data_IF_016547871634
#
_entry.id   IF_016547871634
#
_cell.length_a   1.000
_cell.length_b   1.000
_cell.length_c   1.000
_cell.angle_alpha   90.00
_cell.angle_beta   90.00
_cell.angle_gamma   90.00
#
_symmetry.space_group_name_H-M   'P 1'
#
loop_
_entity.id
_entity.type
_entity.pdbx_description
1 polymer ?
#
# COMPACT_ATOMS: atom_id res chain seq x y z
N UNK A 1 -66.92 -58.69 -10.20
CA UNK A 1 -67.13 -57.70 -10.72
C UNK A 1 -66.47 -56.14 -9.95
N UNK A 2 -65.12 -56.28 -10.45
CA UNK A 2 -64.94 -54.97 -11.35
C UNK A 2 -64.83 -53.99 -10.46
N UNK A 3 -63.89 -52.63 -10.32
CA UNK A 3 -62.73 -52.39 -11.44
C UNK A 3 -61.37 -52.10 -10.32
N UNK A 4 -60.08 -52.31 -10.81
CA UNK A 4 -58.51 -51.57 -10.49
C UNK A 4 -58.97 -50.06 -10.25
N UNK A 5 -57.88 -49.66 -9.11
CA UNK A 5 -56.71 -49.02 -9.23
C UNK A 5 -55.64 -49.02 -8.91
N UNK A 6 -54.37 -48.93 -9.48
CA UNK A 6 -53.18 -48.79 -8.90
C UNK A 6 -52.82 -47.40 -8.40
N UNK A 7 -51.94 -47.12 -7.72
CA UNK A 7 -50.48 -46.10 -7.41
C UNK A 7 -50.36 -45.97 -6.44
N UNK A 8 -48.74 -46.66 -6.16
CA UNK A 8 -47.87 -45.51 -5.79
C UNK A 8 -47.23 -45.38 -4.81
N UNK A 9 -46.80 -45.80 -3.53
CA UNK A 9 -45.51 -45.27 -3.72
C UNK A 9 -45.08 -43.98 -3.23
N UNK A 10 -44.56 -43.41 -1.93
CA UNK A 10 -43.89 -41.89 -1.78
C UNK A 10 -43.13 -42.01 -0.64
N UNK A 11 -42.16 -43.04 -0.71
CA UNK A 11 -41.42 -42.53 0.39
C UNK A 11 -41.01 -40.68 0.54
N UNK A 12 -41.64 -40.37 1.25
CA UNK A 12 -41.10 -38.54 1.29
C UNK A 12 -39.75 -38.70 2.25
N UNK A 13 -38.37 -38.54 2.31
CA UNK A 13 -37.45 -38.37 2.38
C UNK A 13 -37.60 -37.01 3.01
N UNK A 14 -37.42 -36.41 4.27
CA UNK A 14 -37.13 -35.21 4.73
C UNK A 14 -36.17 -35.84 6.16
N UNK A 15 -35.03 -35.89 6.36
CA UNK A 15 -34.32 -34.58 7.04
C UNK A 15 -32.88 -34.30 6.53
N UNK A 16 -32.88 -34.20 5.07
CA UNK A 16 -32.16 -33.69 3.78
C UNK A 16 -32.35 -32.09 4.07
N UNK A 17 -33.29 -31.23 4.12
CA UNK A 17 -33.29 -29.80 4.20
C UNK A 17 -32.90 -29.14 4.83
N UNK A 18 -32.78 -29.87 6.27
CA UNK A 18 -32.77 -28.49 7.59
C UNK A 18 -31.13 -28.75 7.76
N UNK A 19 -30.39 -29.97 7.57
CA UNK A 19 -28.71 -29.78 7.84
C UNK A 19 -28.70 -28.74 6.78
N UNK A 20 -28.75 -28.48 5.54
CA UNK A 20 -28.44 -27.74 4.12
C UNK A 20 -28.43 -26.26 4.93
N UNK A 21 -30.11 -26.27 5.07
CA UNK A 21 -30.17 -24.92 5.85
C UNK A 21 -29.57 -24.11 6.92
N UNK A 22 -28.90 -25.19 8.13
CA UNK A 22 -28.19 -25.37 8.95
C UNK A 22 -26.38 -24.74 8.60
N UNK A 23 -25.74 -25.55 7.81
CA UNK A 23 -24.62 -25.22 7.62
C UNK A 23 -24.88 -23.71 6.48
N UNK A 24 -25.74 -23.70 5.59
CA UNK A 24 -25.98 -21.84 5.62
C UNK A 24 -25.71 -21.31 6.30
N UNK A 25 -26.61 -21.18 7.19
CA UNK A 25 -26.40 -20.62 8.24
C UNK A 25 -25.30 -20.20 9.20
N UNK A 26 -24.22 -21.37 9.63
CA UNK A 26 -23.12 -21.08 9.95
C UNK A 26 -22.26 -20.56 8.66
N UNK A 27 -22.19 -21.01 7.47
CA UNK A 27 -21.35 -20.33 6.49
C UNK A 27 -21.74 -18.77 6.23
N UNK A 28 -23.08 -18.40 6.53
CA UNK A 28 -23.33 -16.76 6.73
C UNK A 28 -22.70 -16.42 7.78
N UNK A 29 -22.99 -16.67 9.02
CA UNK A 29 -22.51 -16.34 10.89
C UNK A 29 -20.96 -16.67 10.55
N UNK A 30 -20.47 -17.59 9.93
CA UNK A 30 -18.41 -17.47 10.14
C UNK A 30 -18.28 -16.94 8.91
N UNK A 31 -18.99 -16.63 7.71
CA UNK A 31 -18.84 -15.60 6.55
C UNK A 31 -18.45 -14.08 7.21
N UNK A 32 -19.57 -13.96 7.81
CA UNK A 32 -20.28 -12.60 8.39
C UNK A 32 -18.94 -12.16 9.61
N UNK A 33 -18.44 -12.97 9.81
CA UNK A 33 -17.14 -12.47 10.99
C UNK A 33 -15.90 -12.70 10.25
N UNK A 34 -15.57 -13.14 9.08
CA UNK A 34 -14.62 -12.85 7.99
C UNK A 34 -15.12 -11.23 7.38
N UNK A 35 -16.28 -10.41 7.42
CA UNK A 35 -16.65 -9.26 7.05
C UNK A 35 -16.47 -8.56 8.37
N UNK A 36 -15.80 -8.45 9.14
CA UNK A 36 -15.62 -7.70 10.02
C UNK A 36 -15.26 -6.50 9.36
N UNK A 37 -16.15 -5.28 9.20
CA UNK A 37 -15.66 -3.94 8.89
C UNK A 37 -14.58 -4.08 9.71
N UNK A 38 -13.15 -3.81 9.63
CA UNK A 38 -12.07 -3.90 10.59
C UNK A 38 -12.13 -2.48 10.43
N UNK A 39 -12.23 -2.04 11.82
CA UNK A 39 -12.34 -0.50 12.89
C UNK A 39 -11.09 0.34 12.18
N UNK A 40 -11.90 1.45 11.33
CA UNK A 40 -11.20 2.24 10.98
C UNK A 40 -9.62 2.60 10.85
N UNK A 41 -8.73 1.53 10.59
CA UNK A 41 -7.26 1.52 11.09
C UNK A 41 -6.36 3.01 10.11
N UNK A 42 -5.77 3.48 11.40
CA UNK A 42 -5.59 5.38 10.85
C UNK A 42 -4.87 4.86 9.84
N UNK A 43 -5.07 5.84 8.27
CA UNK A 43 -4.11 6.28 7.68
C UNK A 43 -2.41 6.03 7.95
N UNK A 44 -2.00 5.89 6.61
CA UNK A 44 -0.27 5.77 6.72
C UNK A 44 0.18 6.84 5.50
N UNK A 45 1.02 7.82 6.36
CA UNK A 45 1.86 8.96 4.79
C UNK A 45 2.94 8.48 4.18
N UNK A 46 3.16 8.10 3.27
CA UNK A 46 4.26 7.80 1.97
C UNK A 46 5.23 8.43 1.82
N UNK A 47 6.77 8.08 2.10
CA UNK A 47 7.69 8.77 1.99
C UNK A 47 8.99 8.33 0.94
N UNK A 48 9.06 8.33 -0.06
CA UNK A 48 10.16 7.89 -1.14
C UNK A 48 11.68 8.61 -1.19
N UNK A 49 12.19 7.92 -1.26
CA UNK A 49 13.65 8.60 -0.83
C UNK A 49 15.17 7.44 -1.67
N UNK A 50 16.18 7.67 -1.72
CA UNK A 50 17.34 6.74 -2.47
C UNK A 50 18.28 7.15 -1.38
N UNK A 51 18.97 5.94 -1.93
CA UNK A 51 20.50 5.82 -0.54
C UNK A 51 21.48 6.03 -2.32
N UNK A 52 20.93 4.96 -3.47
CA UNK A 52 21.46 5.34 -4.35
C UNK A 52 21.80 6.68 -4.68
N UNK A 53 23.65 6.82 -5.23
CA UNK A 53 24.31 7.85 -5.78
C UNK A 53 23.89 8.08 -6.98
N UNK A 54 24.05 9.54 -7.53
CA UNK A 54 24.22 10.36 -8.79
C UNK A 54 22.81 9.13 -9.35
N UNK A 55 21.87 8.89 -8.96
CA UNK A 55 20.76 8.43 -9.47
C UNK A 55 19.35 9.51 -8.75
N UNK A 56 18.05 9.32 -10.04
CA UNK A 56 16.85 10.05 -9.62
C UNK A 56 16.50 8.67 -10.15
N UNK A 57 15.32 8.27 -8.93
CA UNK A 57 14.44 7.42 -8.95
C UNK A 57 13.16 7.98 -9.41
N UNK A 58 12.68 7.59 -10.82
CA UNK A 58 11.65 7.80 -11.55
C UNK A 58 10.38 7.22 -11.60
N UNK A 59 9.44 7.05 -10.22
CA UNK A 59 8.45 6.21 -9.92
C UNK A 59 7.28 6.24 -11.48
N UNK A 60 7.00 5.31 -12.14
CA UNK A 60 5.89 5.07 -13.32
C UNK A 60 4.98 4.57 -12.19
N UNK A 61 4.84 3.48 -11.66
CA UNK A 61 3.68 3.62 -11.34
C UNK A 61 3.42 2.65 -9.64
N UNK A 62 2.59 2.69 -9.05
CA UNK A 62 2.83 2.40 -7.62
C UNK A 62 1.01 1.22 -7.40
N UNK A 63 0.84 -0.26 -6.85
CA UNK A 63 -0.07 -0.45 -7.10
C UNK A 63 -0.39 -1.47 -5.98
N UNK A 64 -0.99 -1.13 -4.94
CA UNK A 64 -1.39 -2.14 -3.78
C UNK A 64 -2.32 -3.72 -4.53
N UNK A 65 -2.21 -4.78 -3.30
CA UNK A 65 -2.61 -6.25 -3.29
C UNK A 65 -3.91 -6.15 -4.15
N UNK A 66 -5.05 -5.03 -4.36
CA UNK A 66 -5.82 -4.85 -5.48
C UNK A 66 -5.82 -4.62 -6.20
N UNK A 67 -4.76 -4.67 -6.83
CA UNK A 67 -3.90 -3.79 -8.06
C UNK A 67 -4.55 -2.25 -8.12
N UNK A 68 -4.91 -1.38 -6.95
CA UNK A 68 -5.35 -0.19 -7.10
C UNK A 68 -4.36 1.09 -6.90
N UNK A 69 -3.93 1.87 -8.09
CA UNK A 69 -3.21 2.70 -8.38
C UNK A 69 -2.66 3.50 -6.96
N UNK A 70 -1.13 4.12 -6.37
CA UNK A 70 -1.49 5.13 -5.15
C UNK A 70 -1.33 6.05 -6.46
N UNK A 71 -1.65 7.02 -5.84
CA UNK A 71 -1.32 8.83 -6.44
C UNK A 71 0.09 8.94 -7.35
N UNK A 72 0.53 9.39 -8.07
CA UNK A 72 1.50 9.56 -9.05
C UNK A 72 2.62 9.70 -7.92
N UNK A 73 3.90 9.64 -7.53
CA UNK A 73 4.71 9.66 -6.57
C UNK A 73 5.97 10.51 -7.22
N UNK A 74 6.28 10.76 -8.32
CA UNK A 74 6.99 11.92 -9.02
C UNK A 74 8.57 10.92 -9.05
N UNK A 75 9.54 12.02 -8.66
CA UNK A 75 10.65 11.83 -8.51
C UNK A 75 11.59 12.06 -7.30
N UNK A 76 12.33 11.12 -7.07
CA UNK A 76 13.43 11.58 -6.00
C UNK A 76 14.90 11.44 -6.31
N UNK A 77 15.73 11.82 -5.75
CA UNK A 77 17.20 11.42 -5.70
C UNK A 77 17.74 11.46 -4.19
N UNK A 78 19.02 10.95 -4.11
CA UNK A 78 20.19 10.71 -3.38
C UNK A 78 19.50 11.88 -1.74
N UNK A 79 19.67 10.93 -0.46
CA UNK A 79 19.28 11.78 0.23
C UNK A 79 20.36 10.98 1.37
N UNK A 80 21.18 12.17 2.35
CA UNK A 80 21.77 11.61 3.52
C UNK A 80 20.65 11.35 4.66
N UNK A 81 19.36 11.78 4.60
CA UNK A 81 18.48 10.98 5.67
C UNK A 81 17.13 10.30 5.14
N UNK A 82 17.62 9.39 4.74
CA UNK A 82 16.27 8.73 4.31
C UNK A 82 14.95 8.56 4.97
N UNK A 83 15.09 8.51 6.35
CA UNK A 83 14.27 8.69 7.00
C UNK A 83 13.51 10.60 7.21
N UNK A 84 14.19 11.39 6.80
CA UNK A 84 13.58 12.93 6.86
C UNK A 84 14.01 13.76 5.74
N UNK A 85 14.06 13.48 4.38
CA UNK A 85 14.02 13.73 3.40
C UNK A 85 13.73 13.00 2.63
N UNK A 86 13.38 13.15 0.72
CA UNK A 86 13.19 12.55 -0.09
C UNK A 86 11.49 13.18 -0.63
N UNK A 87 10.83 12.24 -1.21
CA UNK A 87 9.55 12.99 -1.85
C UNK A 87 9.02 12.07 -0.83
N UNK A 88 7.69 13.26 -0.27
CA UNK A 88 6.66 12.61 0.23
C UNK A 88 4.62 12.80 -0.57
N UNK A 89 4.30 11.66 -0.47
CA UNK A 89 2.92 11.89 -0.76
C UNK A 89 2.09 11.82 0.18
N UNK A 90 1.42 12.95 0.33
CA UNK A 90 0.15 12.67 1.42
C UNK A 90 -1.03 12.30 -0.12
N UNK A 91 -2.05 11.12 0.95
CA UNK A 91 -2.74 10.27 0.48
C UNK A 91 -2.53 9.32 0.05
N UNK A 92 -2.55 8.28 0.74
CA UNK A 92 -2.86 6.42 0.57
C UNK A 92 -4.39 6.81 -0.07
N UNK A 93 -4.39 6.14 -1.07
CA UNK A 93 -6.17 5.90 -1.95
C UNK A 93 -6.91 4.69 -0.70
N UNK A 94 -7.79 5.41 -0.21
CA UNK A 94 -9.28 4.87 0.42
C UNK A 94 -8.98 4.09 1.96
N UNK A 95 -10.61 4.06 2.38
CA UNK A 95 -10.52 3.12 3.84
C UNK A 95 -9.44 2.00 4.07
N UNK A 96 -9.05 2.52 5.42
CA UNK A 96 -7.55 1.64 5.55
C UNK A 96 -7.35 0.35 5.88
N UNK A 97 -6.53 -0.47 5.43
CA UNK A 97 -5.61 -1.64 6.06
C UNK A 97 -4.29 -1.47 5.11
N UNK A 98 -3.39 -1.53 5.96
CA UNK A 98 -2.18 -1.80 6.01
C UNK A 98 -1.93 -2.46 4.77
N UNK A 99 -1.34 -2.13 3.50
CA UNK A 99 -1.31 -2.93 2.16
C UNK A 99 -0.31 -4.33 2.54
N UNK A 100 -0.55 -5.38 2.22
CA UNK A 100 0.13 -6.70 2.33
C UNK A 100 1.59 -6.25 1.82
N UNK A 101 1.45 -5.92 0.37
CA UNK A 101 2.57 -5.59 -0.54
C UNK A 101 2.17 -3.95 -1.23
N UNK A 102 3.45 -3.68 -1.51
CA UNK A 102 3.60 -2.74 -3.05
C UNK A 102 4.17 -2.68 -4.22
N UNK A 103 3.82 -3.09 -5.13
CA UNK A 103 4.26 -3.54 -6.42
C UNK A 103 4.77 -1.47 -7.20
N UNK A 104 6.30 -1.75 -7.13
CA UNK A 104 6.35 -0.19 -7.63
C UNK A 104 6.79 -0.27 -9.31
N UNK A 105 6.37 0.23 -9.76
CA UNK A 105 6.94 0.20 -11.20
C UNK A 105 8.31 2.00 -11.66
N UNK A 106 9.15 1.61 -11.65
CA UNK A 106 10.12 2.74 -11.85
C UNK A 106 11.55 2.59 -13.04
N UNK A 107 11.87 3.57 -13.07
CA UNK A 107 13.73 3.82 -13.71
C UNK A 107 14.60 4.70 -13.31
N UNK A 108 15.52 4.32 -13.67
CA UNK A 108 16.23 4.87 -12.67
C UNK A 108 17.38 5.98 -13.90
N UNK A 109 17.46 7.18 -13.22
CA UNK A 109 18.00 8.07 -14.00
C UNK A 109 19.12 8.94 -14.09
N UNK A 110 19.87 9.34 -14.91
CA UNK A 110 21.26 10.13 -14.11
C UNK A 110 21.03 11.59 -13.21
N UNK A 111 21.66 11.20 -12.18
CA UNK A 111 21.60 12.75 -11.58
C UNK A 111 22.68 12.97 -11.32
N UNK A 112 23.26 14.51 -10.95
CA UNK A 112 22.05 15.61 -11.40
C UNK A 112 22.33 15.34 -13.00
N UNK A 113 21.15 15.87 -13.24
CA UNK A 113 20.64 16.00 -14.60
C UNK A 113 21.34 16.65 -16.00
N UNK A 114 21.59 16.67 -17.21
CA UNK A 114 22.27 17.54 -17.82
C UNK A 114 21.30 18.94 -17.60
N UNK A 115 22.12 20.20 -17.51
CA UNK A 115 20.95 20.93 -17.16
C UNK A 115 21.05 21.82 -18.92
N UNK A 116 19.76 22.30 -18.65
CA UNK A 116 19.15 22.01 -19.66
C UNK A 116 19.84 23.41 -21.00
N UNK A 117 20.63 24.26 -20.08
CA UNK A 117 21.61 25.29 -21.00
C UNK A 117 22.63 24.88 -21.44
N UNK A 118 22.74 23.15 -21.40
CA UNK A 118 24.13 23.01 -21.92
C UNK A 118 23.65 22.59 -23.50
N UNK A 119 22.68 22.70 -23.80
CA UNK A 119 21.43 22.45 -24.73
C UNK A 119 21.72 23.64 -26.15
N UNK A 120 21.87 23.12 -27.24
CA UNK A 120 21.74 25.07 -28.18
C UNK A 120 20.06 25.22 -28.72
N UNK A 121 19.33 24.44 -28.20
CA UNK A 121 18.16 24.52 -28.38
C UNK A 121 16.94 23.61 -27.43
N UNK A 122 15.71 24.22 -27.24
CA UNK A 122 14.84 22.93 -26.58
C UNK A 122 14.54 21.73 -27.02
N UNK A 123 14.51 21.71 -28.55
CA UNK A 123 14.18 20.47 -29.19
C UNK A 123 14.82 19.51 -29.06
N UNK A 124 16.46 19.93 -28.57
CA UNK A 124 17.88 19.53 -28.32
C UNK A 124 17.79 18.74 -26.99
N UNK A 125 17.06 19.42 -26.39
CA UNK A 125 17.10 19.46 -25.19
C UNK A 125 15.98 18.16 -24.55
N UNK A 126 14.78 18.24 -25.34
CA UNK A 126 13.93 17.58 -25.32
C UNK A 126 14.08 16.31 -26.02
N UNK A 127 14.85 16.18 -26.85
CA UNK A 127 15.26 15.10 -26.93
C UNK A 127 16.10 14.33 -26.24
N UNK A 128 17.30 14.82 -26.16
CA UNK A 128 17.91 14.45 -24.72
C UNK A 128 17.57 14.17 -23.90
N UNK A 129 16.32 14.34 -23.22
CA UNK A 129 15.59 14.04 -22.02
C UNK A 129 14.32 12.48 -22.67
N UNK A 130 13.95 12.66 -24.29
CA UNK A 130 13.49 11.24 -24.30
C UNK A 130 14.35 10.34 -24.74
N UNK A 131 15.66 10.20 -25.01
CA UNK A 131 16.39 9.60 -25.35
C UNK A 131 16.51 8.80 -23.65
N UNK A 132 17.12 9.73 -22.63
CA UNK A 132 17.64 9.16 -21.33
C UNK A 132 16.24 7.88 -21.02
N UNK A 133 15.07 8.84 -20.89
CA UNK A 133 13.68 8.13 -20.58
C UNK A 133 13.83 6.43 -20.94
N UNK A 134 14.15 6.81 -22.75
CA UNK A 134 13.16 5.70 -23.35
C UNK A 134 14.90 4.64 -23.14
N UNK A 135 16.12 4.49 -22.51
CA UNK A 135 17.28 3.99 -22.61
C UNK A 135 17.05 3.51 -21.18
N UNK A 136 16.35 3.89 -20.20
CA UNK A 136 16.58 3.74 -19.02
C UNK A 136 15.73 2.06 -18.85
N UNK A 137 16.43 1.33 -18.50
CA UNK A 137 15.30 -0.32 -18.01
C UNK A 137 14.25 0.57 -17.32
N UNK A 138 12.75 -0.22 -17.51
CA UNK A 138 11.84 -0.31 -16.55
C UNK A 138 11.84 -1.50 -15.47
N UNK A 139 12.08 -1.37 -14.28
CA UNK A 139 12.30 -2.16 -12.68
C UNK A 139 10.92 -2.18 -12.76
N UNK A 140 10.56 -3.53 -11.95
CA UNK A 140 9.35 -3.99 -11.34
C UNK A 140 9.50 -4.48 -10.08
N UNK A 141 9.36 -4.46 -8.81
CA UNK A 141 9.53 -5.00 -7.33
C UNK A 141 8.09 -5.24 -7.04
N UNK A 142 7.60 -5.78 -6.06
CA UNK A 142 6.50 -6.07 -5.29
C UNK A 142 7.70 -6.29 -3.67
N UNK A 143 7.54 -5.07 -3.12
CA UNK A 143 7.71 -4.81 -1.64
C UNK A 143 6.88 -5.60 -0.05
N UNK A 144 7.14 -6.04 0.39
CA UNK A 144 6.23 -6.70 1.39
C UNK A 144 6.33 -5.47 2.71
N UNK A 145 5.21 -5.02 3.18
CA UNK A 145 4.67 -4.03 4.10
C UNK A 145 4.20 -4.36 5.14
N UNK A 146 3.46 -5.51 5.42
CA UNK A 146 2.29 -5.58 6.93
C UNK A 146 3.37 -6.03 7.86
N UNK A 147 4.26 -7.07 7.18
CA UNK A 147 5.52 -7.84 7.83
C UNK A 147 6.52 -6.51 8.81
N UNK A 148 5.96 -5.71 8.36
CA UNK A 148 7.81 -4.56 8.52
C UNK A 148 6.94 -3.85 9.77
N UNK A 149 5.61 -3.74 10.23
CA UNK A 149 5.40 -2.59 11.21
C UNK A 149 4.23 -3.60 11.95
N UNK A 150 4.96 -3.36 13.35
CA UNK A 150 4.49 -4.63 14.35
C UNK A 150 2.82 -3.84 14.89
N UNK A 151 2.20 -4.57 14.84
CA UNK A 151 0.91 -4.31 15.84
C UNK A 151 0.45 -3.54 16.53
N UNK A 152 1.12 -3.02 17.48
CA UNK A 152 1.32 -1.96 18.32
C UNK A 152 1.45 -0.98 17.86
N UNK A 153 2.02 -0.69 16.94
CA UNK A 153 2.63 0.65 16.13
C UNK A 153 0.96 0.97 15.43
N UNK A 154 0.43 -0.32 14.82
CA UNK A 154 -0.93 0.07 14.18
C UNK A 154 -1.82 0.64 15.20
N UNK A 155 -2.08 0.23 16.44
CA UNK A 155 -2.71 -0.29 17.57
C UNK A 155 -2.70 1.48 17.92
N UNK A 156 -1.55 2.20 18.21
CA UNK A 156 -1.28 3.30 18.48
C UNK A 156 -2.02 4.27 17.90
N UNK A 157 -1.51 4.36 16.37
CA UNK A 157 -1.95 5.63 15.19
C UNK A 157 -3.46 4.95 15.27
N UNK A 158 -4.23 3.83 15.42
CA UNK A 158 -5.71 4.05 15.33
C UNK A 158 -6.32 4.38 16.57
N UNK A 159 -5.64 4.02 18.03
CA UNK A 159 -6.09 5.00 18.83
C UNK A 159 -6.07 6.49 18.88
N UNK A 160 -5.42 7.17 18.52
CA UNK A 160 -4.92 8.63 18.37
C UNK A 160 -5.79 9.10 17.51
N UNK A 161 -5.99 8.42 16.31
CA UNK A 161 -6.86 8.54 15.21
C UNK A 161 -8.87 8.70 15.82
N UNK A 162 -9.04 7.91 16.36
CA UNK A 162 -10.08 7.34 17.53
C UNK A 162 -10.66 8.32 18.50
N UNK A 163 -9.69 8.98 19.05
CA UNK A 163 -9.36 10.31 19.46
C UNK A 163 -9.62 11.56 19.31
N UNK A 164 -9.13 11.79 17.71
CA UNK A 164 -9.07 13.05 16.82
C UNK A 164 -10.49 13.56 16.90
N UNK A 165 -10.92 14.72 17.05
CA UNK A 165 -12.21 15.46 16.37
C UNK A 165 -12.48 15.92 14.89
N UNK A 166 -13.50 15.66 14.60
CA UNK A 166 -13.46 15.85 13.31
C UNK A 166 -12.68 17.12 12.52
N UNK A 167 -12.21 16.90 11.41
CA UNK A 167 -11.51 17.95 10.90
C UNK A 167 -9.95 18.35 11.59
N UNK A 168 -9.57 17.65 12.56
CA UNK A 168 -8.13 17.89 12.50
C UNK A 168 -7.40 16.55 12.45
N UNK A 169 -6.50 17.05 12.25
CA UNK A 169 -5.42 15.78 12.15
C UNK A 169 -4.90 14.69 13.71
N UNK A 170 -4.51 13.77 13.57
CA UNK A 170 -4.32 12.94 14.75
C UNK A 170 -2.98 13.26 14.75
N UNK A 171 -2.73 13.21 16.90
CA UNK A 171 -1.12 13.47 16.95
C UNK A 171 -0.67 12.77 16.78
N UNK A 172 -1.06 11.78 16.28
CA UNK A 172 0.11 9.93 15.83
C UNK A 172 -0.24 9.84 14.31
N UNK A 173 0.74 9.97 13.38
CA UNK A 173 0.43 9.18 12.30
C UNK A 173 1.33 8.03 11.69
N UNK A 174 1.04 6.99 11.50
CA UNK A 174 2.28 6.32 10.62
C UNK A 174 2.57 6.97 9.28
N UNK A 175 3.84 7.02 9.25
CA UNK A 175 4.85 7.01 7.99
C UNK A 175 5.24 6.27 7.57
N UNK A 176 5.31 5.65 6.56
CA UNK A 176 5.81 4.15 5.95
C UNK A 176 7.27 4.63 4.65
N UNK A 177 8.37 4.50 5.08
CA UNK A 177 9.30 5.30 3.76
C UNK A 177 9.58 3.93 3.04
N UNK A 178 9.51 4.17 1.89
CA UNK A 178 10.07 3.03 0.59
C UNK A 178 11.55 3.88 0.59
N UNK A 179 12.45 3.16 0.68
CA UNK A 179 13.89 3.69 0.58
C UNK A 179 14.85 2.70 -0.71
N UNK A 180 15.01 3.38 -1.93
CA UNK A 180 15.56 2.80 -2.82
C UNK A 180 17.12 2.39 -2.32
N UNK A 181 17.93 1.61 -2.01
CA UNK A 181 19.54 0.99 -2.21
C UNK A 181 19.98 0.17 -3.08
N UNK A 182 21.10 -0.01 -3.45
CA UNK A 182 21.68 -1.21 -3.97
C UNK A 182 21.31 -2.05 -4.14
N UNK A 183 20.62 -2.43 -2.69
CA UNK A 183 20.00 -3.68 -2.74
C UNK A 183 18.53 -4.45 -2.85
N UNK A 184 18.14 -3.34 -3.59
CA UNK A 184 16.51 -3.23 -3.54
C UNK A 184 15.48 -2.23 -2.61
N UNK A 185 14.37 -2.18 -2.85
CA UNK A 185 13.64 -1.50 -1.79
C UNK A 185 13.77 -1.60 -0.42
N UNK A 186 13.76 -1.02 0.06
CA UNK A 186 13.81 -1.15 1.87
C UNK A 186 12.79 -0.33 2.39
N UNK A 187 11.92 -1.32 3.59
CA UNK A 187 10.74 -0.58 4.15
C UNK A 187 10.89 0.16 5.39
N UNK A 188 11.24 1.02 5.77
CA UNK A 188 11.07 1.95 6.95
C UNK A 188 9.72 2.63 7.60
N UNK A 189 9.68 2.17 9.02
CA UNK A 189 8.16 3.27 9.56
C UNK A 189 8.74 3.57 10.82
N UNK A 190 7.85 5.01 10.80
CA UNK A 190 8.11 5.62 12.01
C UNK A 190 6.90 5.99 12.15
N UNK A 191 6.46 6.62 13.50
CA UNK A 191 5.49 7.16 14.49
C UNK A 191 5.59 8.36 14.30
N UNK A 192 5.05 9.28 13.15
CA UNK A 192 5.41 10.57 13.78
C UNK A 192 4.36 11.40 14.18
N UNK A 193 4.69 12.10 15.62
CA UNK A 193 3.92 13.04 17.01
C UNK A 193 4.04 13.88 16.85
N UNK A 194 3.03 14.99 16.40
CA UNK A 194 2.42 16.24 16.41
C UNK A 194 2.77 16.88 17.74
N UNK A 195 2.83 16.05 19.04
CA UNK A 195 3.48 16.87 20.14
C UNK A 195 4.95 17.14 20.33
N UNK A 196 5.15 18.60 20.66
CA UNK A 196 6.47 18.76 20.66
C UNK A 196 8.02 18.15 21.40
N UNK A 197 8.64 17.38 21.20
CA UNK A 197 9.51 16.45 21.85
C UNK A 197 8.86 14.98 22.50
N UNK A 198 7.79 14.87 21.63
CA UNK A 198 7.49 13.12 21.86
C UNK A 198 8.49 12.24 21.34
N UNK A 199 8.54 11.31 21.87
CA UNK A 199 9.20 10.34 20.97
C UNK A 199 8.56 9.81 19.92
N UNK A 200 9.43 9.53 18.63
CA UNK A 200 8.44 8.90 17.64
C UNK A 200 9.69 7.75 17.51
N UNK A 201 8.89 6.50 17.81
CA UNK A 201 9.47 5.05 17.66
C UNK A 201 9.24 4.76 16.01
N UNK A 202 10.46 4.00 15.42
CA UNK A 202 10.82 3.79 14.24
C UNK A 202 11.49 2.03 14.21
N UNK A 203 11.43 1.92 12.74
CA UNK A 203 11.72 0.36 12.39
C UNK A 203 11.82 -0.10 11.21
N UNK A 204 11.61 -0.87 10.90
CA UNK A 204 11.48 -1.58 9.41
C UNK A 204 12.81 -2.43 9.32
N UNK A 205 13.65 -2.03 7.83
CA UNK A 205 14.07 -3.34 7.41
C UNK A 205 15.36 -2.17 7.69
N UNK A 206 16.64 -3.02 8.07
CA UNK A 206 17.99 -1.96 8.10
C UNK A 206 18.47 -1.66 6.26
N UNK A 207 19.10 -0.56 6.51
CA UNK A 207 19.41 0.49 5.51
C UNK A 207 21.03 0.45 5.54
#
# INVERSE_FOLDING_TARGET
MDASHIKSSTRDRAPFKLGVILALALLILGGFRLWQDEPSTGGAVLNFTSTVPDKRIEISSARDQAGLPFAHAGSFHHSDNPMNGGATMGSAPGTFGMPTWVEFTWQELPYPAQPRESFATEEAWVAYVDERYRAAPLKTERVKVAEKVPAWALEEVAKSRAATPPNELPDKMLWLHFIWTTDGIKVRWKIHNSERGGNSPEGGDPI
#
